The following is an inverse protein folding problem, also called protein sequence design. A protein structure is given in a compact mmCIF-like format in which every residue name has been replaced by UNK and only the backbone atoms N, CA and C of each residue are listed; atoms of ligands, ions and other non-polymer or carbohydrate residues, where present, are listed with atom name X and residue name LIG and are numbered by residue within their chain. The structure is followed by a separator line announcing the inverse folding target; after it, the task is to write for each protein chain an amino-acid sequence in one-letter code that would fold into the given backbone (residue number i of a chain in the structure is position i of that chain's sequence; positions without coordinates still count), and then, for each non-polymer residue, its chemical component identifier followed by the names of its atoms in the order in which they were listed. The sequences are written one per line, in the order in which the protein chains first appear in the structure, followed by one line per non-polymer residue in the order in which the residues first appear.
data_IF_980505568211
#
_entry.id   IF_980505568211
#
_cell.length_a   1.000
_cell.length_b   1.000
_cell.length_c   1.000
_cell.angle_alpha   90.00
_cell.angle_beta   90.00
_cell.angle_gamma   90.00
#
_symmetry.space_group_name_H-M   'P 1'
#
loop_
_entity.id
_entity.type
_entity.pdbx_description
1 polymer ?
#
# COMPACT_ATOMS: atom_id res chain seq x y z
N UNK A 1 -23.38 -0.84 9.10
CA UNK A 1 -22.20 -0.80 9.66
C UNK A 1 -21.14 -1.31 8.57
N UNK A 2 -19.64 -0.81 8.61
CA UNK A 2 -18.30 -1.10 7.83
C UNK A 2 -18.65 -2.95 8.32
N UNK A 3 -18.38 -3.87 7.52
CA UNK A 3 -18.51 -5.45 8.11
C UNK A 3 -19.74 -6.25 8.36
N UNK A 4 -20.86 -5.55 8.66
CA UNK A 4 -21.81 -6.11 9.02
C UNK A 4 -22.21 -7.27 8.29
N UNK A 5 -22.34 -7.17 7.42
CA UNK A 5 -22.45 -8.46 6.48
C UNK A 5 -21.93 -9.50 6.70
N UNK A 6 -20.33 -9.34 6.84
CA UNK A 6 -19.64 -10.50 6.91
C UNK A 6 -19.43 -11.41 8.04
N UNK A 7 -19.47 -10.43 9.17
CA UNK A 7 -19.78 -10.72 10.91
C UNK A 7 -21.44 -11.37 10.97
N UNK A 8 -22.12 -10.97 10.50
CA UNK A 8 -23.34 -12.00 10.19
C UNK A 8 -22.99 -12.68 10.01
N UNK A 9 -23.14 -13.31 8.37
CA UNK A 9 -22.74 -14.64 8.22
C UNK A 9 -21.92 -15.31 8.46
N UNK A 10 -20.31 -14.81 9.14
CA UNK A 10 -19.85 -15.72 10.22
C UNK A 10 -20.46 -16.36 11.59
N UNK A 11 -21.33 -15.47 12.25
CA UNK A 11 -22.34 -16.06 12.89
C UNK A 11 -23.25 -16.93 12.77
N UNK A 12 -23.98 -16.31 11.78
CA UNK A 12 -25.63 -17.01 11.74
C UNK A 12 -25.42 -18.26 10.38
N UNK A 13 -24.86 -17.89 9.80
CA UNK A 13 -24.99 -18.91 8.57
C UNK A 13 -24.49 -20.36 9.15
N UNK A 14 -25.25 -21.40 8.72
CA UNK A 14 -25.37 -22.78 8.78
C UNK A 14 -23.85 -23.83 8.85
N UNK A 15 -23.39 -23.06 7.49
CA UNK A 15 -22.35 -24.08 7.32
C UNK A 15 -20.84 -22.85 8.06
N UNK A 16 -20.63 -21.71 8.71
CA UNK A 16 -19.85 -21.70 9.04
C UNK A 16 -20.35 -21.95 10.72
N UNK A 17 -21.23 -21.40 11.64
CA UNK A 17 -21.69 -22.62 12.34
C UNK A 17 -21.26 -24.38 12.74
N UNK A 18 -21.16 -24.89 11.82
CA UNK A 18 -20.74 -26.11 11.56
C UNK A 18 -18.88 -26.50 11.62
N UNK A 19 -18.65 -25.25 11.00
CA UNK A 19 -17.26 -25.07 10.77
C UNK A 19 -16.68 -24.48 11.83
N UNK A 20 -17.19 -24.05 12.55
CA UNK A 20 -16.95 -23.34 14.35
C UNK A 20 -17.02 -24.79 15.57
N UNK A 21 -18.28 -25.15 15.48
CA UNK A 21 -18.02 -26.25 16.03
C UNK A 21 -17.15 -27.55 15.79
N UNK A 22 -17.05 -27.97 14.85
CA UNK A 22 -15.85 -28.58 14.12
C UNK A 22 -14.58 -28.83 14.86
N UNK A 23 -14.05 -27.17 14.89
CA UNK A 23 -12.71 -26.09 15.77
C UNK A 23 -12.81 -26.79 16.78
N UNK A 24 -13.99 -27.31 17.62
CA UNK A 24 -14.01 -27.35 18.94
C UNK A 24 -14.68 -26.65 19.92
N UNK A 25 -15.35 -25.24 19.36
CA UNK A 25 -15.99 -24.23 20.05
C UNK A 25 -17.73 -24.42 20.25
N UNK A 26 -18.26 -23.65 20.78
CA UNK A 26 -19.78 -24.37 21.31
C UNK A 26 -20.59 -22.98 20.78
N UNK A 27 -22.09 -23.20 20.41
CA UNK A 27 -22.95 -22.55 19.80
C UNK A 27 -23.36 -21.71 21.19
N UNK A 28 -23.70 -20.21 21.49
CA UNK A 28 -23.76 -19.32 20.16
C UNK A 28 -22.45 -18.89 19.88
N UNK A 29 -21.87 -18.24 18.89
CA UNK A 29 -20.79 -18.03 18.25
C UNK A 29 -20.71 -16.56 18.80
N UNK A 30 -20.27 -15.85 19.77
CA UNK A 30 -20.11 -14.55 20.35
C UNK A 30 -19.80 -13.31 18.90
N UNK A 31 -20.77 -12.49 18.65
CA UNK A 31 -20.05 -11.70 17.83
C UNK A 31 -18.97 -10.98 17.55
N UNK A 32 -18.00 -10.60 16.84
CA UNK A 32 -17.26 -9.79 17.04
C UNK A 32 -17.75 -7.99 17.72
N UNK A 33 -16.88 -7.56 18.61
CA UNK A 33 -17.26 -6.26 18.33
C UNK A 33 -16.04 -5.57 17.80
N UNK A 34 -15.75 -5.19 16.68
CA UNK A 34 -14.65 -4.51 16.02
C UNK A 34 -14.72 -2.92 16.93
N UNK A 35 -13.63 -2.47 16.92
CA UNK A 35 -13.25 -1.25 17.79
C UNK A 35 -12.56 -0.61 16.61
N UNK A 36 -13.62 0.18 15.67
CA UNK A 36 -13.02 0.64 14.18
C UNK A 36 -12.92 2.23 15.08
N UNK A 37 -11.74 2.54 14.46
CA UNK A 37 -10.73 4.22 14.52
C UNK A 37 -10.49 4.60 13.17
N UNK A 38 -10.79 5.68 13.13
CA UNK A 38 -10.60 6.62 11.79
C UNK A 38 -8.93 6.86 12.31
N UNK A 39 -8.66 7.09 11.07
CA UNK A 39 -7.25 6.92 11.23
C UNK A 39 -6.52 8.16 10.21
N UNK A 40 -5.58 8.79 10.68
CA UNK A 40 -5.50 10.09 9.74
C UNK A 40 -3.63 10.58 9.27
N UNK A 41 -2.90 11.26 9.46
CA UNK A 41 -1.52 11.22 8.99
C UNK A 41 -1.22 11.65 10.50
N UNK A 42 0.01 10.26 10.14
CA UNK A 42 1.01 10.50 11.57
C UNK A 42 1.26 8.54 11.99
N UNK A 43 1.45 8.15 13.35
CA UNK A 43 1.16 7.40 13.80
C UNK A 43 0.14 7.19 13.77
N UNK A 44 -0.91 5.73 12.95
CA UNK A 44 -1.96 5.21 12.87
C UNK A 44 -1.69 3.84 13.53
N UNK A 45 -0.98 3.27 14.15
CA UNK A 45 -0.93 1.72 15.18
C UNK A 45 0.69 1.63 15.57
N UNK A 46 0.80 0.89 16.54
CA UNK A 46 1.99 0.55 16.79
C UNK A 46 2.10 -0.68 17.83
N UNK A 47 2.99 -1.08 17.51
CA UNK A 47 3.72 -2.78 18.71
C UNK A 47 4.63 -2.57 19.25
N UNK A 48 4.87 -3.62 19.64
CA UNK A 48 6.76 -3.87 20.54
C UNK A 48 7.44 -3.71 19.72
N UNK A 49 7.73 -4.00 18.55
CA UNK A 49 8.87 -3.91 17.17
C UNK A 49 8.12 -3.16 16.33
N UNK A 50 7.12 -2.71 15.89
CA UNK A 50 6.86 -2.67 14.56
C UNK A 50 6.05 -1.13 15.02
N UNK A 51 5.87 -0.39 13.79
CA UNK A 51 5.03 0.82 14.08
C UNK A 51 4.12 1.05 12.28
N UNK A 52 3.00 1.92 12.35
CA UNK A 52 2.56 1.87 11.01
C UNK A 52 2.27 3.63 11.09
N UNK A 53 2.90 4.11 10.28
CA UNK A 53 2.60 5.31 9.66
C UNK A 53 1.94 5.89 8.59
N UNK A 54 1.22 6.46 8.42
CA UNK A 54 0.53 6.68 7.22
C UNK A 54 0.77 8.95 6.83
N UNK A 55 0.50 8.32 5.73
CA UNK A 55 1.10 9.99 5.06
C UNK A 55 -0.36 10.36 4.10
N UNK A 56 -0.40 11.75 3.83
CA UNK A 56 -1.94 11.40 2.26
C UNK A 56 -1.44 10.66 0.96
N UNK A 57 -2.39 10.29 1.08
CA UNK A 57 -2.37 9.97 -0.64
C UNK A 57 -3.04 10.88 -1.92
N UNK A 58 -2.99 11.48 -2.52
CA UNK A 58 -3.79 11.55 -3.68
C UNK A 58 -4.57 11.15 -4.58
N UNK A 59 -5.44 11.03 -4.33
CA UNK A 59 -6.75 10.05 -5.54
C UNK A 59 -8.09 10.41 -5.88
N UNK A 60 -8.68 10.52 -4.39
CA UNK A 60 -10.20 11.10 -5.11
C UNK A 60 -10.65 12.34 -3.78
N UNK A 61 -9.63 12.86 -3.83
CA UNK A 61 -9.62 14.26 -2.75
C UNK A 61 -10.55 15.27 -4.23
N UNK A 62 -11.79 16.10 -2.96
CA UNK A 62 -12.20 16.14 -1.79
C UNK A 62 -13.21 14.82 -0.83
N UNK A 63 -13.31 14.17 -2.28
CA UNK A 63 -14.44 12.95 -1.87
C UNK A 63 -14.30 12.09 -0.68
N UNK A 64 -13.05 11.67 -0.61
CA UNK A 64 -11.99 10.39 -0.10
C UNK A 64 -10.76 11.28 0.79
N UNK A 65 -10.95 10.91 1.69
CA UNK A 65 -9.42 11.01 2.32
C UNK A 65 -8.73 9.44 2.34
N UNK A 66 -7.57 9.89 0.75
CA UNK A 66 -6.93 8.48 0.75
C UNK A 66 -5.65 8.59 1.56
N UNK A 67 -4.64 7.47 1.83
CA UNK A 67 -4.01 7.38 2.85
C UNK A 67 -3.09 6.40 2.07
N UNK A 68 -1.54 6.61 2.39
CA UNK A 68 -0.81 4.98 1.89
C UNK A 68 -0.20 5.17 3.47
N UNK A 69 0.16 3.48 3.62
CA UNK A 69 1.36 3.35 4.77
C UNK A 69 2.66 3.32 4.79
N UNK A 70 3.22 3.56 5.74
CA UNK A 70 4.28 2.79 5.97
C UNK A 70 4.12 1.67 7.13
N UNK A 71 5.10 0.97 7.39
CA UNK A 71 5.18 -0.56 8.14
C UNK A 71 6.70 -0.64 8.55
N UNK A 72 7.52 -0.39 9.70
CA UNK A 72 8.50 -0.62 10.12
C UNK A 72 8.92 -1.51 11.61
N UNK A 73 9.68 -2.11 10.91
CA UNK A 73 10.17 -2.96 11.72
C UNK A 73 11.61 -3.61 11.91
N UNK A 74 12.46 -4.16 12.94
CA UNK A 74 13.88 -4.41 13.07
C UNK A 74 14.53 -4.88 11.67
N UNK A 75 13.63 -5.92 10.94
CA UNK A 75 13.92 -6.16 9.88
C UNK A 75 13.82 -5.52 8.84
N UNK A 76 12.97 -4.39 8.70
CA UNK A 76 13.14 -3.62 7.70
C UNK A 76 11.69 -3.05 7.48
N UNK A 77 11.54 -2.47 6.00
CA UNK A 77 10.35 -1.18 6.02
C UNK A 77 9.38 -2.03 4.77
N UNK A 78 7.97 -1.44 5.13
CA UNK A 78 7.25 -1.78 3.58
C UNK A 78 6.42 -0.47 3.68
N UNK A 79 6.18 -0.12 1.91
CA UNK A 79 5.05 1.33 1.95
C UNK A 79 4.01 0.31 1.21
N UNK A 80 2.94 0.86 1.40
CA UNK A 80 1.52 0.30 0.42
C UNK A 80 1.25 1.85 0.43
N UNK A 81 1.31 1.93 -0.79
CA UNK A 81 0.76 3.62 -1.42
C UNK A 81 -1.01 3.90 -1.37
N UNK A 82 -1.65 2.13 -1.82
CA UNK A 82 -3.26 2.32 -1.81
C UNK A 82 -3.02 3.19 -3.37
N UNK A 83 -4.39 3.38 -3.77
CA UNK A 83 -4.81 4.40 -5.07
C UNK A 83 -4.17 5.58 -4.34
N UNK A 84 -3.18 6.46 -5.76
CA UNK A 84 -2.85 7.92 -5.34
C UNK A 84 -1.85 8.25 -7.30
N UNK A 85 -1.92 9.37 -7.28
CA UNK A 85 -1.13 9.87 -8.16
C UNK A 85 0.43 10.21 -7.46
N UNK A 86 1.51 10.97 -8.33
CA UNK A 86 2.44 10.98 -7.66
C UNK A 86 2.41 12.47 -7.70
N UNK A 87 2.67 12.04 -5.73
CA UNK A 87 2.68 13.39 -4.95
C UNK A 87 4.20 13.13 -3.13
N UNK A 88 4.26 14.23 -3.53
CA UNK A 88 5.44 14.83 -2.69
C UNK A 88 5.28 13.76 -0.80
N UNK A 89 4.07 13.78 -0.38
CA UNK A 89 3.83 13.19 0.67
C UNK A 89 4.15 11.87 0.57
N UNK A 90 4.13 10.93 -0.38
CA UNK A 90 4.02 9.55 -0.48
C UNK A 90 5.52 9.38 -0.74
N UNK A 91 6.43 10.00 -1.58
CA UNK A 91 7.74 10.10 -1.86
C UNK A 91 7.94 10.03 -0.22
N UNK A 92 8.05 11.14 0.46
CA UNK A 92 8.65 11.21 1.67
C UNK A 92 8.28 10.16 2.48
N UNK A 93 6.97 9.51 2.83
CA UNK A 93 7.05 8.66 3.30
C UNK A 93 7.76 7.28 3.03
N UNK A 94 7.72 7.15 1.60
CA UNK A 94 8.22 5.94 1.19
C UNK A 94 10.49 6.06 1.32
N UNK A 95 10.58 7.67 1.52
CA UNK A 95 12.24 7.98 2.04
C UNK A 95 12.66 6.30 3.10
N UNK A 96 14.20 5.92 2.41
CA UNK A 96 14.92 5.06 3.12
C UNK A 96 13.79 3.72 3.16
N UNK A 97 12.84 3.37 2.91
CA UNK A 97 11.80 2.26 2.60
C UNK A 97 12.47 1.44 2.10
N UNK A 98 12.51 -0.39 2.69
CA UNK A 98 13.34 -1.74 1.67
C UNK A 98 12.46 -2.22 0.62
N UNK A 99 11.15 -1.68 0.79
CA UNK A 99 10.23 -2.11 0.23
C UNK A 99 8.85 -1.34 -0.24
N UNK A 100 8.27 -1.07 -1.65
CA UNK A 100 7.17 -0.62 -2.04
C UNK A 100 6.42 -1.59 -2.75
N UNK A 101 4.87 -1.60 -1.83
CA UNK A 101 3.57 -1.90 -2.98
C UNK A 101 2.84 -0.73 -3.63
N UNK A 102 2.68 -0.29 -4.86
CA UNK A 102 2.74 0.78 -5.25
C UNK A 102 1.39 0.00 -6.08
N UNK A 103 0.37 0.88 -6.06
CA UNK A 103 -0.68 0.37 -7.32
C UNK A 103 -0.03 0.84 -8.57
N UNK A 104 -0.66 0.29 -9.55
CA UNK A 104 -0.27 0.77 -11.06
C UNK A 104 -1.52 0.20 -11.60
N UNK A 105 -2.44 1.37 -12.29
CA UNK A 105 -3.81 1.29 -13.02
C UNK A 105 -3.54 0.74 -14.33
N UNK A 106 -3.03 1.52 -15.32
CA UNK A 106 -2.70 0.89 -16.29
C UNK A 106 -1.53 1.70 -17.24
N UNK A 107 -0.45 1.03 -18.91
CA UNK A 107 0.24 2.14 -19.39
C UNK A 107 -0.03 3.88 -19.08
N UNK A 108 1.10 4.34 -18.37
CA UNK A 108 0.93 5.91 -18.64
C UNK A 108 0.55 6.36 -20.07
N UNK A 109 1.02 5.73 -20.83
CA UNK A 109 0.66 6.40 -22.14
C UNK A 109 -0.56 5.85 -22.62
N UNK A 110 -1.48 4.98 -22.32
CA UNK A 110 -2.84 4.65 -22.23
C UNK A 110 -4.03 5.93 -21.28
N UNK A 111 -3.26 5.85 -19.65
CA UNK A 111 -3.99 6.87 -18.81
C UNK A 111 -4.13 8.12 -19.49
N UNK A 112 -2.90 9.06 -20.05
CA UNK A 112 -2.87 10.27 -20.48
C UNK A 112 -3.82 10.64 -21.87
N UNK A 113 -3.84 9.41 -22.84
CA UNK A 113 -4.62 9.45 -23.79
C UNK A 113 -6.36 8.99 -23.27
N UNK A 114 -7.14 8.22 -22.43
CA UNK A 114 -8.31 8.22 -21.48
C UNK A 114 -8.43 9.81 -20.33
N UNK A 115 -7.16 10.14 -20.08
CA UNK A 115 -7.53 11.47 -19.28
C UNK A 115 -7.59 10.75 -18.09
N UNK A 116 -7.29 9.49 -17.72
CA UNK A 116 -7.12 8.52 -16.57
C UNK A 116 -5.70 8.96 -15.34
N UNK A 117 -4.85 9.64 -15.78
CA UNK A 117 -3.64 9.63 -15.22
C UNK A 117 -3.45 10.42 -14.12
N UNK A 118 -4.80 11.59 -13.65
CA UNK A 118 -4.98 12.13 -12.75
C UNK A 118 -5.17 12.01 -11.35
N UNK A 119 -4.81 11.22 -10.44
CA UNK A 119 -5.65 10.86 -9.04
C UNK A 119 -4.72 9.15 -8.79
N UNK A 120 -4.26 8.78 -10.26
CA UNK A 120 -3.58 7.54 -9.73
C UNK A 120 -2.22 7.47 -10.66
N UNK A 121 -1.61 5.82 -10.08
CA UNK A 121 -0.44 5.86 -10.99
C UNK A 121 -0.13 5.05 -12.39
N UNK A 122 0.53 5.32 -13.10
CA UNK A 122 0.52 4.72 -14.27
C UNK A 122 2.00 4.13 -14.32
N UNK A 123 2.36 3.48 -15.29
CA UNK A 123 3.78 2.57 -15.39
C UNK A 123 4.98 3.41 -15.40
N UNK A 124 4.72 4.59 -15.49
CA UNK A 124 6.04 5.30 -15.83
C UNK A 124 5.90 6.15 -14.25
N UNK A 125 4.75 6.73 -13.89
CA UNK A 125 4.70 7.21 -12.62
C UNK A 125 5.00 6.61 -11.31
N UNK A 126 5.72 5.36 -11.35
CA UNK A 126 6.50 3.90 -10.64
C UNK A 126 8.01 5.20 -10.69
N UNK A 127 8.07 5.80 -11.14
CA UNK A 127 10.13 6.36 -11.22
C UNK A 127 9.61 7.46 -10.36
N UNK A 128 9.44 8.50 -10.44
CA UNK A 128 9.14 9.72 -9.70
C UNK A 128 9.02 9.29 -8.12
N UNK A 129 7.53 8.74 -8.01
CA UNK A 129 7.27 8.46 -6.18
C UNK A 129 8.72 7.46 -5.53
N UNK A 130 9.16 6.68 -6.24
CA UNK A 130 10.66 6.39 -6.06
C UNK A 130 11.28 7.91 -6.27
N UNK A 131 12.22 8.00 -5.20
CA UNK A 131 12.70 9.00 -4.70
C UNK A 131 14.13 8.64 -5.81
N UNK A 132 13.93 9.03 -6.96
CA UNK A 132 15.87 9.64 -7.76
C UNK A 132 16.34 10.65 -6.88
N UNK A 133 17.64 10.38 -6.71
CA UNK A 133 19.00 11.57 -5.99
C UNK A 133 18.33 12.69 -6.99
N UNK A 134 18.07 13.63 -6.24
CA UNK A 134 18.33 14.80 -6.87
C UNK A 134 19.59 15.39 -6.70
N UNK A 135 20.63 15.16 -7.65
CA UNK A 135 21.57 16.05 -7.51
C UNK A 135 21.44 17.73 -7.43
N UNK A 136 21.97 17.82 -6.83
CA UNK A 136 21.88 19.43 -6.66
C UNK A 136 21.05 20.37 -6.37
N UNK A 137 20.37 21.10 -4.94
CA UNK A 137 21.94 22.32 -4.81
C UNK A 137 21.77 21.68 -2.95
N UNK A 138 23.40 21.40 -2.60
CA UNK A 138 23.96 21.91 -1.20
C UNK A 138 25.09 21.28 -1.06
N UNK A 139 26.33 21.33 -1.13
CA UNK A 139 27.12 20.71 -1.16
C UNK A 139 27.37 19.68 -0.16
N UNK A 140 28.08 17.81 -0.85
CA UNK A 140 27.76 16.92 -0.49
C UNK A 140 28.99 16.77 0.72
N UNK A 141 28.09 16.28 1.76
CA UNK A 141 28.32 15.88 3.01
C UNK A 141 28.93 14.89 2.89
N UNK A 142 30.43 14.73 3.32
CA UNK A 142 31.04 13.36 2.65
C UNK A 142 30.97 12.19 3.37
N UNK A 143 30.24 12.44 4.88
CA UNK A 143 29.40 11.18 5.38
C UNK A 143 28.13 10.83 5.30
N UNK A 144 27.55 11.47 4.18
CA UNK A 144 25.85 11.17 3.84
C UNK A 144 25.72 10.00 3.33
N UNK A 145 25.57 8.72 3.35
CA UNK A 145 25.29 7.64 2.33
C UNK A 145 24.08 7.97 1.18
N UNK A 146 24.34 7.57 -0.16
CA UNK A 146 23.66 8.18 -1.16
C UNK A 146 22.83 6.79 -1.01
N UNK A 147 21.79 7.55 -1.44
CA UNK A 147 20.30 6.58 -1.62
C UNK A 147 20.49 5.69 -2.89
N UNK A 148 19.91 4.81 -2.96
CA UNK A 148 20.46 3.38 -3.71
C UNK A 148 19.20 3.16 -4.54
N UNK A 149 19.33 2.92 -5.69
CA UNK A 149 17.94 2.53 -7.02
C UNK A 149 17.37 1.32 -6.62
N UNK A 150 16.06 2.14 -6.72
CA UNK A 150 14.81 0.87 -6.43
C UNK A 150 14.83 0.19 -8.03
N UNK A 151 14.31 -1.65 -8.21
CA UNK A 151 13.67 -2.33 -9.46
C UNK A 151 12.40 -2.86 -9.15
N UNK A 152 11.73 -3.60 -9.78
CA UNK A 152 10.72 -4.15 -10.27
C UNK A 152 11.35 -5.08 -9.76
N UNK A 153 10.02 -5.96 -8.83
CA UNK A 153 10.24 -7.38 -8.92
C UNK A 153 9.90 -7.75 -9.97
N UNK A 154 10.23 -9.10 -10.98
CA UNK A 154 9.90 -9.64 -11.92
C UNK A 154 8.37 -10.63 -11.48
N UNK A 155 6.83 -9.86 -11.76
CA UNK A 155 6.05 -10.67 -11.55
C UNK A 155 5.38 -11.46 -13.03
N UNK A 156 5.14 -12.83 -12.85
CA UNK A 156 4.88 -13.75 -13.73
C UNK A 156 3.94 -13.11 -14.65
N UNK A 157 3.76 -13.21 -16.00
CA UNK A 157 2.88 -12.78 -17.11
C UNK A 157 1.93 -13.57 -16.96
N UNK A 158 0.92 -12.73 -16.11
CA UNK A 158 -0.50 -12.86 -16.23
C UNK A 158 -1.13 -12.84 -17.54
N UNK A 159 -1.73 -13.82 -18.09
CA UNK A 159 -2.66 -14.02 -18.98
C UNK A 159 -3.40 -12.87 -19.41
N UNK A 160 -3.23 -12.38 -20.43
CA UNK A 160 -4.21 -11.64 -21.50
C UNK A 160 -5.82 -11.74 -20.69
N UNK A 161 -6.47 -10.92 -20.19
CA UNK A 161 -7.75 -11.02 -19.74
C UNK A 161 -8.02 -9.25 -20.32
N UNK A 162 -8.44 -8.80 -21.05
CA UNK A 162 -9.17 -7.50 -21.58
C UNK A 162 -10.04 -7.03 -20.68
N UNK A 163 -10.65 -7.41 -19.68
CA UNK A 163 -11.55 -6.53 -19.03
C UNK A 163 -11.44 -6.50 -17.56
N UNK A 164 -10.28 -6.95 -16.59
CA UNK A 164 -9.57 -7.15 -15.64
C UNK A 164 -7.83 -6.87 -15.92
N UNK A 165 -7.59 -5.62 -15.82
CA UNK A 165 -6.14 -5.17 -15.89
C UNK A 165 -5.22 -4.85 -14.91
N UNK A 166 -5.91 -5.01 -13.34
CA UNK A 166 -5.30 -4.92 -12.56
C UNK A 166 -3.86 -5.50 -12.28
N UNK A 167 -3.08 -4.86 -12.14
CA UNK A 167 -1.56 -5.20 -11.91
C UNK A 167 -0.91 -4.42 -10.95
N UNK A 168 -0.51 -5.02 -9.47
CA UNK A 168 -0.16 -4.48 -8.32
C UNK A 168 1.75 -4.89 -8.52
N UNK A 169 2.18 -4.12 -8.30
CA UNK A 169 3.91 -4.17 -8.48
C UNK A 169 4.59 -4.06 -7.40
N UNK A 170 5.57 -5.12 -7.36
CA UNK A 170 6.19 -5.30 -5.89
C UNK A 170 7.72 -4.41 -5.98
N UNK A 171 8.36 -3.37 -5.35
CA UNK A 171 9.45 -3.28 -5.87
C UNK A 171 10.27 -3.78 -4.37
N UNK A 172 11.54 -3.19 -4.96
CA UNK A 172 12.43 -3.69 -3.66
C UNK A 172 13.53 -3.19 -3.93
N UNK A 173 14.40 -2.29 -2.91
CA UNK A 173 16.04 -2.06 -3.05
C UNK A 173 16.96 -2.92 -3.14
N UNK A 174 17.45 -3.21 -4.27
CA UNK A 174 18.47 -4.17 -4.35
C UNK A 174 19.94 -4.05 -3.66
N UNK A 175 20.58 -4.84 -2.69
CA UNK A 175 21.68 -4.78 -2.25
C UNK A 175 22.91 -4.99 -3.21
N UNK A 176 24.18 -4.15 -3.03
CA UNK A 176 25.26 -4.43 -3.69
C UNK A 176 25.55 -5.89 -3.16
N UNK A 177 26.17 -6.84 -3.97
CA UNK A 177 26.84 -7.75 -3.73
C UNK A 177 28.29 -7.47 -3.01
#
# INVERSE_FOLDING_TARGET
MAFESDWQARVNHPYSQQVFVNRGDTLPRIPPAPKAKDVGVGEVASGKDWQVTAAVAEHCQTYLDSLAYRVDTPEGSVIFTGDTQHCDTVRDLARDADMMLCMCWDEQSVMETTNEAKGQCGTTGRHPTCPRSRSQETGPDPHRPQPRPWHPLRTPRGRNNPHVRRRDYLFRRVDAD
#
